data_IF_770988750643
#
_entry.id   IF_770988750643
#
_cell.length_a   1.000
_cell.length_b   1.000
_cell.length_c   1.000
_cell.angle_alpha   90.00
_cell.angle_beta   90.00
_cell.angle_gamma   90.00
#
_symmetry.space_group_name_H-M   'P 1'
#
loop_
_entity.id
_entity.type
_entity.pdbx_description
1 polymer ?
#
# COMPACT_ATOMS: atom_id res chain seq x y z
N UNK A 1 9.79 -0.81 -18.62
CA UNK A 1 8.26 -0.29 -19.08
C UNK A 1 7.23 -1.01 -18.08
N UNK A 2 7.35 -2.44 -17.88
CA UNK A 2 6.41 -2.74 -17.00
C UNK A 2 6.47 -2.81 -15.32
N UNK A 3 7.87 -2.17 -14.90
CA UNK A 3 8.19 -2.15 -13.62
C UNK A 3 7.79 -1.00 -13.10
N UNK A 4 7.84 0.19 -13.71
CA UNK A 4 6.86 1.49 -13.08
C UNK A 4 5.36 1.66 -12.85
N UNK A 5 4.81 0.37 -13.18
CA UNK A 5 3.60 0.30 -12.61
C UNK A 5 3.19 -0.79 -11.33
N UNK A 6 4.21 -1.24 -10.56
CA UNK A 6 3.68 -1.79 -9.43
C UNK A 6 4.04 -1.07 -8.36
N UNK A 7 4.85 -0.39 -8.20
CA UNK A 7 4.62 0.96 -6.79
C UNK A 7 3.49 1.45 -7.19
N UNK A 8 2.76 2.02 -8.44
CA UNK A 8 1.56 2.65 -8.35
C UNK A 8 0.25 1.77 -8.05
N UNK A 9 0.53 0.35 -8.65
CA UNK A 9 -0.83 -0.62 -7.79
C UNK A 9 -0.56 -0.53 -6.50
N UNK A 10 0.20 -0.43 -5.73
CA UNK A 10 0.18 -0.17 -3.94
C UNK A 10 -1.08 0.90 -3.58
N UNK A 11 -0.31 2.74 -3.92
CA UNK A 11 -0.88 3.28 -4.22
C UNK A 11 -2.41 3.70 -4.79
N UNK A 12 -2.86 2.94 -6.03
CA UNK A 12 -4.05 2.35 -6.44
C UNK A 12 -5.00 1.74 -5.36
N UNK A 13 -4.69 0.29 -5.12
CA UNK A 13 -5.36 -0.40 -4.25
C UNK A 13 -5.39 0.11 -3.01
N UNK A 14 -4.22 0.75 -2.01
CA UNK A 14 -4.66 1.55 -1.23
C UNK A 14 -5.72 2.66 -0.89
N UNK A 15 -5.49 3.53 -1.85
CA UNK A 15 -6.81 4.68 -2.01
C UNK A 15 -8.03 3.94 -2.33
N UNK A 16 -8.21 2.61 -3.15
CA UNK A 16 -9.53 1.85 -3.41
C UNK A 16 -9.46 1.42 -2.03
N UNK A 17 -9.03 0.84 -1.44
CA UNK A 17 -9.72 0.29 0.00
C UNK A 17 -10.05 1.12 1.24
N UNK A 18 -9.19 2.12 1.12
CA UNK A 18 -9.73 3.26 2.27
C UNK A 18 -11.15 4.63 1.44
N UNK A 19 -11.12 4.31 0.46
CA UNK A 19 -12.59 4.74 0.01
C UNK A 19 -13.79 4.09 -0.25
N UNK A 20 -13.36 2.35 0.17
CA UNK A 20 -14.41 1.51 0.74
C UNK A 20 -14.52 1.47 2.14
N UNK A 21 -14.35 2.16 3.02
CA UNK A 21 -13.89 1.80 4.36
C UNK A 21 -12.62 1.30 5.45
N UNK A 22 -11.98 0.94 4.58
CA UNK A 22 -10.75 0.83 5.53
C UNK A 22 -10.13 1.93 6.16
N UNK A 23 -9.51 2.14 7.32
CA UNK A 23 -9.25 2.95 8.13
C UNK A 23 -7.51 3.24 7.72
N UNK A 24 -7.60 4.30 7.55
CA UNK A 24 -6.24 5.08 7.03
C UNK A 24 -5.67 4.93 7.99
N UNK A 25 -4.14 4.21 8.11
CA UNK A 25 -2.93 3.68 9.22
C UNK A 25 -1.73 4.56 8.65
N UNK A 26 -1.54 4.13 7.52
CA UNK A 26 0.06 4.98 7.46
C UNK A 26 -0.02 4.87 5.78
N UNK A 27 -0.03 5.92 4.98
CA UNK A 27 -0.33 5.87 3.06
C UNK A 27 1.34 5.17 2.47
N UNK A 28 1.06 4.08 1.62
CA UNK A 28 1.94 3.98 1.41
C UNK A 28 3.31 4.63 0.92
N UNK A 29 4.33 4.14 1.07
CA UNK A 29 5.72 5.13 0.84
C UNK A 29 6.55 4.21 0.56
N UNK A 30 8.04 4.60 0.08
CA UNK A 30 9.37 3.53 -0.53
C UNK A 30 10.04 3.52 0.96
N UNK A 31 10.35 2.26 1.50
CA UNK A 31 11.39 1.91 2.36
C UNK A 31 12.76 1.66 2.45
N UNK A 32 13.48 1.94 2.97
CA UNK A 32 15.07 1.68 2.96
C UNK A 32 15.46 0.50 2.49
N UNK A 33 14.38 -0.59 2.58
CA UNK A 33 14.07 -2.24 2.29
C UNK A 33 14.13 -2.22 0.92
N UNK A 34 13.60 -1.04 0.21
CA UNK A 34 13.03 -1.80 -1.37
C UNK A 34 11.85 -1.84 -1.47
N UNK A 35 10.93 -1.27 -0.46
CA UNK A 35 9.70 -2.01 -1.00
C UNK A 35 9.03 -1.14 -0.70
N UNK A 36 7.95 -0.85 -1.43
CA UNK A 36 6.94 0.15 -1.47
C UNK A 36 5.54 -0.23 -0.29
N UNK A 37 5.20 0.50 0.74
CA UNK A 37 4.74 -0.64 1.73
C UNK A 37 3.34 0.79 2.21
N UNK A 38 2.12 0.30 2.52
CA UNK A 38 1.43 1.37 3.27
C UNK A 38 0.52 0.23 3.83
N UNK A 39 -0.48 0.74 5.20
CA UNK A 39 -1.21 0.12 6.07
C UNK A 39 -2.84 0.34 6.26
N UNK A 40 -3.36 -0.24 6.48
CA UNK A 40 -4.66 -0.10 6.73
C UNK A 40 -5.60 -0.62 7.76
N UNK A 41 -6.83 -0.53 7.82
CA UNK A 41 -7.49 -1.12 9.04
C UNK A 41 -8.66 -1.28 8.53
N UNK A 42 -9.03 -2.85 9.29
CA UNK A 42 -10.25 -3.58 9.11
C UNK A 42 -11.62 -2.69 10.05
N UNK A 43 -12.46 -2.66 9.91
CA UNK A 43 -13.32 -2.06 11.19
C UNK A 43 -13.31 -2.65 12.43
N UNK A 44 -12.57 -4.14 12.73
CA UNK A 44 -12.51 -4.60 13.28
C UNK A 44 -11.29 -4.12 14.24
N UNK A 45 -10.27 -3.06 14.03
CA UNK A 45 -9.45 -2.68 14.21
C UNK A 45 -7.89 -3.45 14.10
N UNK A 46 -7.94 -4.61 12.93
CA UNK A 46 -6.81 -4.77 12.30
C UNK A 46 -6.20 -4.42 11.66
N UNK A 47 -4.84 -4.49 12.40
CA UNK A 47 -3.61 -3.96 10.77
C UNK A 47 -3.48 -5.05 9.76
N UNK A 48 -3.68 -4.54 8.16
CA UNK A 48 -3.10 -5.42 7.20
C UNK A 48 -1.93 -4.27 6.52
N UNK A 49 -1.09 -5.10 6.11
CA UNK A 49 -0.26 -4.26 5.04
C UNK A 49 -0.52 -4.55 3.69
N UNK A 50 -0.21 -3.71 2.43
CA UNK A 50 -0.17 -3.71 1.28
C UNK A 50 1.50 -3.64 0.73
N UNK A 51 1.75 -4.12 -0.18
CA UNK A 51 2.96 -3.68 -0.60
C UNK A 51 3.68 -4.69 -1.91
N UNK A 52 4.54 -4.01 -2.59
CA UNK A 52 5.58 -4.34 -3.62
C UNK A 52 7.05 -4.36 -3.32
N UNK A 53 7.81 -5.24 -4.11
CA UNK A 53 9.06 -5.11 -3.90
C UNK A 53 9.56 -3.93 -5.34
N UNK A 54 10.52 -2.77 -4.51
CA UNK A 54 10.98 -2.11 -5.82
C UNK A 54 11.41 -2.15 -6.76
N UNK A 55 11.44 -2.35 -8.21
CA UNK A 55 12.97 -2.69 -9.16
C UNK A 55 14.00 -2.13 -8.37
N UNK A 56 15.17 -2.95 -8.70
CA UNK A 56 16.80 -2.34 -8.67
C UNK A 56 17.29 -1.64 -9.96
#
# INVERSE_FOLDING_TARGET
MEQMFYDIQVYALYDEFVSKGAIDVIAPQIKHWGHTAGYFGDPEGNVHSIFAVNPT
#
